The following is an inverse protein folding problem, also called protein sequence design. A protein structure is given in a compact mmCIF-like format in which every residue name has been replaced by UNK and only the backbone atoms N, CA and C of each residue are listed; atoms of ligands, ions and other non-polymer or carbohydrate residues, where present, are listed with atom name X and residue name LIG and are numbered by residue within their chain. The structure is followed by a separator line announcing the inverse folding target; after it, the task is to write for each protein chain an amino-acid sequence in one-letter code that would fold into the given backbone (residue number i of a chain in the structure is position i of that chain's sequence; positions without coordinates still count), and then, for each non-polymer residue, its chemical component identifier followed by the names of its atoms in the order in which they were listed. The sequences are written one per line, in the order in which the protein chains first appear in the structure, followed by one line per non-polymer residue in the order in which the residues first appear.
data_IF_670931806035
#
_entry.id   IF_670931806035
#
_cell.length_a   1.000
_cell.length_b   1.000
_cell.length_c   1.000
_cell.angle_alpha   90.00
_cell.angle_beta   90.00
_cell.angle_gamma   90.00
#
_symmetry.space_group_name_H-M   'P 1'
#
loop_
_entity.id
_entity.type
_entity.pdbx_description
1 polymer ?
#
# COMPACT_ATOMS: atom_id res chain seq x y z
N UNK A 1 31.12 -13.48 -3.72
CA UNK A 1 29.87 -13.42 -3.90
C UNK A 1 29.55 -14.40 -5.46
N UNK A 2 30.12 -14.77 -6.16
CA UNK A 2 29.62 -16.16 -7.12
C UNK A 2 29.25 -17.23 -6.59
N UNK A 3 29.22 -17.90 -5.12
CA UNK A 3 28.46 -18.38 -4.59
C UNK A 3 26.85 -18.70 -3.68
N UNK A 4 26.92 -17.38 -4.01
CA UNK A 4 24.87 -17.14 -2.80
C UNK A 4 23.99 -17.22 -4.29
N UNK A 5 24.69 -16.78 -5.55
CA UNK A 5 23.76 -16.90 -6.50
C UNK A 5 23.36 -18.12 -7.12
N UNK A 6 23.74 -19.26 -7.06
CA UNK A 6 23.89 -20.69 -7.22
C UNK A 6 22.67 -21.47 -5.76
N UNK A 7 22.70 -20.51 -4.47
CA UNK A 7 21.69 -21.39 -3.69
C UNK A 7 20.01 -21.14 -4.26
N UNK A 8 20.16 -20.04 -4.63
CA UNK A 8 18.55 -19.36 -5.45
C UNK A 8 18.25 -19.84 -6.53
N UNK A 9 18.88 -20.50 -7.20
CA UNK A 9 18.59 -21.56 -8.59
C UNK A 9 18.16 -22.80 -8.53
N UNK A 10 18.39 -23.52 -7.04
CA UNK A 10 18.58 -24.83 -6.76
C UNK A 10 17.36 -25.44 -6.25
N UNK A 11 15.87 -24.26 -6.48
CA UNK A 11 14.60 -24.73 -5.79
C UNK A 11 13.64 -25.16 -6.34
N UNK A 12 13.87 -25.33 -7.51
CA UNK A 12 12.95 -25.71 -8.53
C UNK A 12 13.39 -27.26 -9.04
N UNK A 13 13.07 -28.25 -8.42
CA UNK A 13 12.66 -29.88 -8.61
C UNK A 13 11.93 -30.50 -7.53
N UNK A 14 10.30 -30.95 -8.24
CA UNK A 14 10.10 -31.87 -8.32
C UNK A 14 9.55 -31.84 -6.86
N UNK A 15 8.22 -32.01 -6.72
CA UNK A 15 7.44 -33.15 -6.20
C UNK A 15 6.23 -32.87 -6.48
N UNK A 16 5.54 -34.26 -7.60
CA UNK A 16 4.84 -34.76 -7.63
C UNK A 16 4.18 -35.43 -6.54
N UNK A 17 3.65 -34.95 -5.20
CA UNK A 17 2.98 -35.49 -4.39
C UNK A 17 1.78 -35.21 -4.68
N UNK A 18 0.84 -36.42 -4.17
CA UNK A 18 -0.84 -36.14 -3.86
C UNK A 18 -1.06 -34.70 -3.10
N UNK A 19 -2.43 -34.49 -3.60
CA UNK A 19 -2.67 -32.67 -3.27
C UNK A 19 -3.09 -33.20 -1.96
N UNK A 20 -1.99 -33.09 -1.08
CA UNK A 20 -1.87 -32.82 0.34
C UNK A 20 -2.83 -30.91 0.27
N UNK A 21 -3.42 -30.95 1.36
CA UNK A 21 -4.48 -29.58 1.74
C UNK A 21 -3.24 -28.57 1.82
N UNK A 22 -2.63 -27.24 1.47
CA UNK A 22 -1.82 -26.77 1.76
C UNK A 22 -2.36 -25.42 2.74
N UNK A 23 -1.64 -25.44 3.85
CA UNK A 23 -1.69 -25.05 5.07
C UNK A 23 -1.53 -23.47 4.78
N UNK A 24 -2.51 -22.49 5.27
CA UNK A 24 -3.06 -20.70 5.12
C UNK A 24 -1.89 -20.24 5.93
N UNK A 25 -1.57 -21.33 7.46
CA UNK A 25 -0.73 -20.51 8.23
C UNK A 25 0.66 -20.95 7.67
N UNK A 26 0.65 -22.48 7.19
CA UNK A 26 2.49 -22.12 6.21
C UNK A 26 2.21 -21.52 5.25
N UNK A 27 1.83 -21.33 4.44
CA UNK A 27 1.63 -20.18 3.36
C UNK A 27 1.67 -18.97 3.98
N UNK A 28 1.63 -18.50 4.60
CA UNK A 28 1.48 -17.18 5.64
C UNK A 28 3.25 -17.30 6.18
N UNK A 29 3.53 -18.49 6.99
CA UNK A 29 5.11 -18.54 7.28
C UNK A 29 6.33 -18.06 5.93
N UNK A 30 5.74 -18.65 4.77
CA UNK A 30 6.44 -19.41 4.07
C UNK A 30 6.79 -17.50 3.19
N UNK A 31 5.25 -16.68 2.87
CA UNK A 31 5.29 -15.55 2.67
C UNK A 31 6.49 -14.76 3.50
N UNK A 32 6.36 -14.90 4.87
CA UNK A 32 6.81 -14.04 5.88
C UNK A 32 8.63 -14.09 5.54
N UNK A 33 9.12 -15.34 5.04
CA UNK A 33 10.36 -15.88 4.96
C UNK A 33 10.95 -14.93 3.74
N UNK A 34 10.49 -14.88 2.83
CA UNK A 34 10.81 -14.24 1.80
C UNK A 34 10.25 -13.69 0.27
N UNK A 35 10.60 -12.68 -0.18
CA UNK A 35 8.85 -12.37 -1.36
C UNK A 35 8.61 -13.63 -2.27
N UNK A 36 7.33 -13.56 -2.45
CA UNK A 36 6.96 -14.76 -3.25
C UNK A 36 6.64 -16.24 -2.76
N UNK A 37 7.33 -16.12 -0.92
CA UNK A 37 7.82 -16.98 -0.68
C UNK A 37 5.87 -18.55 -0.48
N UNK A 38 5.29 -17.42 0.20
CA UNK A 38 3.76 -18.95 -0.01
C UNK A 38 3.27 -18.81 -1.32
N UNK A 39 3.57 -18.40 -2.71
CA UNK A 39 3.04 -19.10 -3.76
C UNK A 39 4.27 -20.33 -4.11
N UNK A 40 5.67 -20.27 -3.53
CA UNK A 40 6.56 -21.15 -4.11
C UNK A 40 5.56 -22.45 -3.16
N UNK A 41 5.57 -21.99 -1.63
CA UNK A 41 4.62 -23.41 -1.13
C UNK A 41 3.32 -23.64 -1.95
N UNK A 42 2.84 -22.94 -1.96
CA UNK A 42 1.24 -23.40 -2.98
C UNK A 42 1.63 -23.45 -4.46
N UNK A 43 3.24 -24.06 -4.77
CA UNK A 43 2.98 -24.42 -5.81
C UNK A 43 3.23 -24.01 -7.33
N UNK A 44 3.56 -22.69 -7.01
CA UNK A 44 2.85 -21.59 -8.05
C UNK A 44 4.13 -20.84 -8.87
N UNK A 45 5.43 -21.26 -8.69
CA UNK A 45 6.53 -21.14 -8.98
C UNK A 45 6.53 -19.45 -9.70
N UNK A 46 5.61 -19.16 -11.26
CA UNK A 46 5.12 -18.24 -11.93
C UNK A 46 5.16 -16.72 -10.97
N UNK A 47 3.80 -17.25 -10.26
CA UNK A 47 4.22 -16.17 -9.07
C UNK A 47 4.71 -15.37 -8.30
N UNK A 48 5.31 -16.66 -7.73
CA UNK A 48 6.64 -16.63 -6.60
C UNK A 48 7.63 -15.39 -7.33
N UNK A 49 8.12 -16.39 -8.67
CA UNK A 49 9.29 -15.40 -9.25
C UNK A 49 8.83 -14.26 -9.71
N UNK A 50 7.48 -13.92 -10.48
CA UNK A 50 7.11 -12.27 -10.15
C UNK A 50 7.63 -11.31 -8.97
N UNK A 51 7.10 -12.03 -7.79
CA UNK A 51 6.80 -11.19 -6.76
C UNK A 51 8.56 -10.90 -6.57
N UNK A 52 9.22 -12.33 -6.32
CA UNK A 52 10.89 -12.45 -6.29
C UNK A 52 11.54 -10.93 -7.18
N UNK A 53 11.12 -11.19 -8.19
CA UNK A 53 11.91 -10.65 -9.35
C UNK A 53 11.70 -8.99 -9.48
N UNK A 54 10.37 -8.46 -8.93
CA UNK A 54 9.62 -7.27 -8.88
C UNK A 54 10.70 -6.47 -7.67
N UNK A 55 10.76 -7.11 -6.29
CA UNK A 55 11.02 -6.57 -5.47
C UNK A 55 12.49 -6.48 -5.27
N UNK A 56 13.11 -7.80 -5.81
CA UNK A 56 14.64 -7.80 -6.08
C UNK A 56 14.92 -6.17 -6.96
N UNK A 57 14.56 -6.05 -7.87
CA UNK A 57 14.60 -4.47 -8.81
C UNK A 57 14.04 -3.48 -8.11
N UNK A 58 12.78 -3.71 -7.43
CA UNK A 58 12.88 -2.35 -6.32
C UNK A 58 13.75 -2.22 -5.94
N UNK A 59 14.55 -3.04 -4.91
CA UNK A 59 15.41 -2.67 -3.75
C UNK A 59 16.76 -2.82 -4.65
N UNK A 60 17.24 -3.15 -5.98
CA UNK A 60 18.42 -2.76 -6.30
C UNK A 60 18.55 -1.09 -6.74
N UNK A 61 17.27 -1.05 -7.28
CA UNK A 61 16.71 0.53 -7.58
C UNK A 61 16.57 1.65 -6.58
N UNK A 62 16.61 0.97 -5.40
CA UNK A 62 16.29 1.95 -3.91
C UNK A 62 17.69 2.16 -4.16
N UNK A 63 18.57 1.30 -3.65
CA UNK A 63 20.20 1.16 -3.59
C UNK A 63 20.65 1.89 -4.83
N UNK A 64 20.32 1.97 -5.77
CA UNK A 64 21.22 2.72 -6.70
C UNK A 64 20.62 4.34 -6.47
N UNK A 65 19.90 5.00 -5.60
CA UNK A 65 19.89 6.19 -5.53
C UNK A 65 19.39 6.97 -4.06
N UNK A 66 19.78 5.61 -3.23
CA UNK A 66 19.95 6.62 -1.85
C UNK A 66 20.68 6.85 -1.38
N UNK A 67 21.76 7.49 -1.91
CA UNK A 67 23.21 8.30 -1.50
C UNK A 67 22.92 9.67 -2.45
N UNK A 68 21.33 9.34 -3.14
CA UNK A 68 20.89 10.83 -3.53
C UNK A 68 20.24 11.85 -2.96
N UNK A 69 19.46 10.91 -1.78
CA UNK A 69 18.31 11.37 -1.60
C UNK A 69 18.88 12.60 -0.98
N UNK A 70 17.69 13.42 -0.66
CA UNK A 70 17.99 14.55 0.53
C UNK A 70 17.23 14.30 2.18
N UNK A 71 17.49 14.45 2.72
CA UNK A 71 17.15 14.57 4.45
C UNK A 71 15.56 14.40 4.37
N UNK A 72 14.67 13.52 4.31
CA UNK A 72 13.24 13.30 4.57
C UNK A 72 12.92 12.87 3.39
N UNK A 73 13.43 12.56 2.50
CA UNK A 73 12.50 12.21 0.97
C UNK A 73 12.53 10.78 1.40
N UNK A 74 11.57 9.97 1.04
CA UNK A 74 11.36 8.98 0.71
C UNK A 74 11.82 8.14 -0.38
N UNK A 75 12.50 6.91 -0.23
CA UNK A 75 12.87 6.08 -0.94
C UNK A 75 12.00 5.40 -1.83
N UNK A 76 11.24 6.36 -2.83
CA UNK A 76 10.14 5.61 -3.77
C UNK A 76 10.22 3.72 -3.81
N UNK A 77 11.41 3.78 -4.50
CA UNK A 77 11.96 1.99 -4.77
C UNK A 77 11.38 1.23 -3.47
N UNK A 78 12.24 1.65 -2.31
CA UNK A 78 11.76 0.81 -0.92
C UNK A 78 10.45 0.79 -0.32
N UNK A 79 9.67 2.21 -0.63
CA UNK A 79 8.46 2.06 -0.21
C UNK A 79 7.91 1.08 -1.05
N UNK A 80 7.50 1.30 -2.80
CA UNK A 80 7.36 0.29 -3.45
C UNK A 80 7.52 -1.36 -3.16
N UNK A 81 8.36 -1.44 -2.92
CA UNK A 81 9.11 -2.58 -3.00
C UNK A 81 8.53 -3.76 -1.46
N UNK A 82 8.28 -2.61 -0.36
CA UNK A 82 7.46 -3.11 0.47
C UNK A 82 5.91 -3.47 0.31
N UNK A 83 5.02 -2.59 -0.59
CA UNK A 83 3.87 -2.70 -1.02
C UNK A 83 3.72 -3.56 -1.95
N UNK A 84 5.00 -4.19 -2.94
CA UNK A 84 4.99 -5.52 -3.41
C UNK A 84 4.98 -6.68 -2.70
N UNK A 85 6.06 -6.31 -1.42
CA UNK A 85 5.64 -7.67 -0.60
C UNK A 85 4.64 -8.06 0.24
N UNK A 86 3.56 -6.77 0.92
CA UNK A 86 2.42 -7.06 1.13
C UNK A 86 1.68 -7.57 -0.17
N UNK A 87 1.84 -7.35 -1.10
CA UNK A 87 0.65 -7.83 -2.38
C UNK A 87 1.25 -9.18 -2.46
N UNK A 88 2.39 -9.53 -1.97
CA UNK A 88 3.20 -10.94 -2.15
C UNK A 88 2.03 -11.99 -1.01
N UNK A 89 2.24 -11.59 0.21
CA UNK A 89 2.07 -11.95 1.54
C UNK A 89 0.17 -12.46 1.21
N UNK A 90 -0.62 -10.80 1.16
CA UNK A 90 -1.98 -11.25 0.61
C UNK A 90 -2.38 -12.14 -0.14
N UNK A 91 -1.91 -12.25 -1.28
CA UNK A 91 -2.33 -13.03 -2.73
C UNK A 91 -1.94 -14.59 -2.43
N UNK A 92 -0.73 -15.10 -1.66
CA UNK A 92 -0.45 -16.20 -1.41
C UNK A 92 -1.66 -16.81 -0.26
N UNK A 93 -1.91 -16.28 0.60
CA UNK A 93 -2.70 -16.33 1.57
C UNK A 93 -4.12 -16.36 0.77
N UNK A 94 -4.69 -15.48 0.06
CA UNK A 94 -5.82 -15.70 -0.66
C UNK A 94 -6.11 -16.96 -1.26
N UNK A 95 -4.97 -17.23 -2.23
CA UNK A 95 -5.00 -18.66 -3.05
C UNK A 95 -4.82 -19.97 -2.10
N UNK A 96 -4.34 -19.90 -0.78
CA UNK A 96 -4.53 -20.59 -0.19
C UNK A 96 -6.03 -20.96 0.18
N UNK A 97 -6.65 -20.30 0.79
CA UNK A 97 -7.56 -20.16 0.95
C UNK A 97 -8.46 -20.75 -0.12
N UNK A 98 -8.74 -20.15 -1.14
CA UNK A 98 -9.09 -20.34 -2.73
C UNK A 98 -9.10 -21.70 -2.69
N UNK A 99 -7.76 -22.40 -2.73
CA UNK A 99 -7.42 -24.11 -2.87
C UNK A 99 -8.04 -24.66 -1.88
N UNK A 100 -8.35 -24.19 -1.09
CA UNK A 100 -9.30 -25.08 0.24
C UNK A 100 -10.23 -25.20 0.77
N UNK A 101 -11.11 -24.49 -0.83
CA UNK A 101 -12.68 -24.30 -0.74
C UNK A 101 -13.27 -23.25 0.52
N UNK A 102 -12.30 -22.38 1.26
CA UNK A 102 -12.56 -21.51 2.56
C UNK A 102 -13.09 -22.24 3.22
N UNK A 103 -12.58 -23.69 3.75
CA UNK A 103 -12.36 -24.23 5.00
C UNK A 103 -12.20 -23.66 6.18
N UNK A 104 -13.13 -23.82 7.06
CA UNK A 104 -12.39 -23.10 8.50
C UNK A 104 -12.72 -21.29 8.53
N UNK A 105 -13.26 -20.75 7.71
CA UNK A 105 -13.51 -19.46 7.75
C UNK A 105 -14.74 -19.27 7.53
N UNK A 106 -15.42 -18.48 8.38
CA UNK A 106 -16.90 -17.99 8.00
C UNK A 106 -17.25 -16.76 7.44
N UNK A 107 -16.08 -16.03 6.77
CA UNK A 107 -15.60 -14.68 6.41
C UNK A 107 -15.63 -14.92 4.56
N UNK A 108 -16.14 -14.30 3.54
CA UNK A 108 -15.78 -14.92 2.18
C UNK A 108 -14.57 -14.54 1.97
N UNK A 109 -14.21 -15.27 1.25
CA UNK A 109 -12.60 -14.76 0.24
C UNK A 109 -13.09 -14.31 -0.96
N UNK A 110 -12.22 -12.80 -1.01
CA UNK A 110 -12.38 -12.20 -2.24
C UNK A 110 -11.45 -12.89 -3.53
N UNK A 111 -12.80 -13.25 -4.46
CA UNK A 111 -11.72 -13.70 -5.47
C UNK A 111 -11.48 -13.08 -6.47
N UNK A 112 -11.29 -11.46 -6.22
CA UNK A 112 -11.36 -10.54 -7.85
C UNK A 112 -9.85 -11.04 -8.02
N UNK A 113 -9.53 -10.96 -8.91
CA UNK A 113 -8.09 -10.88 -10.14
C UNK A 113 -7.19 -9.46 -9.49
N UNK A 114 -6.19 -10.27 -8.91
CA UNK A 114 -5.35 -8.96 -8.89
C UNK A 114 -5.31 -7.37 -9.73
N UNK A 115 -5.10 -7.83 -11.11
CA UNK A 115 -5.47 -6.89 -12.23
C UNK A 115 -6.87 -5.78 -11.89
N UNK A 116 -7.60 -6.93 -12.02
CA UNK A 116 -9.03 -6.09 -11.70
C UNK A 116 -9.20 -5.49 -10.45
N UNK A 117 -8.44 -6.12 -9.40
CA UNK A 117 -7.96 -4.90 -7.80
C UNK A 117 -7.27 -3.38 -8.21
N UNK A 118 -6.28 -3.56 -8.68
CA UNK A 118 -5.46 -2.56 -9.53
C UNK A 118 -6.02 -1.63 -10.40
N UNK A 119 -7.37 -2.13 -11.18
CA UNK A 119 -7.65 -1.25 -12.02
C UNK A 119 -9.33 -0.78 -11.09
N UNK A 120 -9.48 -0.95 -9.82
CA UNK A 120 -10.70 -1.09 -9.20
C UNK A 120 -10.72 0.78 -9.32
N UNK A 121 -9.96 1.25 -8.65
CA UNK A 121 -10.06 2.68 -8.63
C UNK A 121 -10.58 3.42 -9.58
N UNK A 122 -10.48 3.08 -10.62
CA UNK A 122 -10.44 3.55 -12.81
C UNK A 122 -11.75 2.80 -12.99
N UNK A 123 -12.71 1.87 -12.37
CA UNK A 123 -14.37 1.86 -12.84
C UNK A 123 -14.54 2.59 -12.40
N UNK A 124 -15.22 3.03 -13.49
CA UNK A 124 -16.70 3.99 -13.14
C UNK A 124 -17.83 3.89 -12.15
N UNK A 125 -17.78 2.56 -11.54
CA UNK A 125 -19.06 2.00 -11.28
C UNK A 125 -18.40 2.52 -9.56
N UNK A 126 -16.78 1.92 -9.00
CA UNK A 126 -16.23 2.02 -7.85
C UNK A 126 -16.34 4.00 -7.75
N UNK A 127 -15.63 4.53 -8.76
CA UNK A 127 -15.51 5.64 -8.76
C UNK A 127 -16.82 6.68 -8.53
N UNK A 128 -18.35 6.30 -9.19
CA UNK A 128 -19.25 7.23 -9.04
C UNK A 128 -20.01 6.59 -7.70
N UNK A 129 -19.54 5.49 -6.69
CA UNK A 129 -19.81 5.37 -5.22
C UNK A 129 -20.33 6.22 -4.65
N UNK A 130 -20.74 7.25 -3.83
CA UNK A 130 -20.79 8.29 -2.73
C UNK A 130 -19.99 7.90 -1.90
N UNK A 131 -19.40 6.34 -1.68
CA UNK A 131 -18.40 6.85 -0.65
C UNK A 131 -17.54 6.74 -0.84
N UNK A 132 -16.88 6.68 -2.30
CA UNK A 132 -15.77 6.61 -2.80
C UNK A 132 -15.23 8.20 -2.89
N UNK A 133 -17.02 8.72 -3.68
CA UNK A 133 -16.52 9.72 -3.74
C UNK A 133 -16.80 11.23 -1.97
N UNK A 134 -17.38 10.21 -1.77
CA UNK A 134 -17.02 11.21 0.10
C UNK A 134 -15.92 11.01 0.96
N UNK A 135 -15.08 9.93 0.45
CA UNK A 135 -14.17 9.98 0.65
C UNK A 135 -12.71 10.58 0.20
N UNK A 136 -12.64 10.53 -1.71
CA UNK A 136 -12.02 11.52 -1.97
C UNK A 136 -12.37 13.12 -1.23
N UNK A 137 -13.50 13.09 -1.15
CA UNK A 137 -13.92 14.79 -0.64
C UNK A 137 -13.23 15.08 0.72
N UNK A 138 -12.97 14.04 1.38
CA UNK A 138 -12.64 13.74 2.99
C UNK A 138 -11.25 14.39 2.65
N UNK A 139 -10.15 13.55 1.84
CA UNK A 139 -8.84 13.23 1.73
C UNK A 139 -8.59 14.81 1.63
N UNK A 140 -9.25 15.57 0.12
CA UNK A 140 -8.95 17.32 0.07
C UNK A 140 -9.23 17.90 1.00
N UNK A 141 -10.64 17.94 1.71
CA UNK A 141 -11.03 18.61 2.62
C UNK A 141 -9.95 18.91 3.80
N UNK A 142 -9.81 17.44 4.33
CA UNK A 142 -8.59 17.53 5.07
C UNK A 142 -7.28 17.98 4.82
N UNK A 143 -6.51 17.75 3.63
CA UNK A 143 -5.24 18.51 3.65
C UNK A 143 -5.40 20.36 3.53
N UNK A 144 -6.08 20.41 2.67
CA UNK A 144 -6.55 21.82 2.42
C UNK A 144 -6.54 22.36 3.90
N UNK A 145 -7.20 22.38 4.48
CA UNK A 145 -7.33 22.54 5.87
C UNK A 145 -6.11 22.82 6.94
N UNK A 146 -5.24 21.52 6.73
CA UNK A 146 -3.73 21.35 7.54
C UNK A 146 -3.10 22.53 6.94
N UNK A 147 -3.11 22.66 5.53
CA UNK A 147 -2.68 23.79 4.65
C UNK A 147 -2.60 25.01 5.23
N UNK A 148 -3.68 25.00 5.22
CA UNK A 148 -4.36 26.86 5.43
C UNK A 148 -4.46 27.04 7.11
N UNK A 149 -4.47 26.46 7.65
CA UNK A 149 -3.79 26.29 8.88
C UNK A 149 -1.99 26.66 9.39
N UNK A 150 -1.09 26.32 8.42
CA UNK A 150 0.21 26.38 8.55
C UNK A 150 0.29 27.82 7.99
N UNK A 151 1.02 28.65 9.09
CA UNK A 151 1.14 30.45 8.54
C UNK A 151 2.35 30.26 7.85
N UNK A 152 3.25 29.45 7.51
CA UNK A 152 4.88 29.63 7.17
C UNK A 152 4.55 28.79 5.81
N UNK A 153 3.53 28.43 5.29
CA UNK A 153 3.16 27.69 3.83
C UNK A 153 3.33 28.56 2.74
N UNK A 154 4.23 27.67 1.76
CA UNK A 154 4.40 28.32 0.49
C UNK A 154 3.47 28.03 -0.86
N UNK A 155 3.39 28.87 -1.82
CA UNK A 155 2.27 28.80 -3.08
C UNK A 155 3.05 27.90 -4.26
N UNK A 156 2.52 26.85 -4.90
CA UNK A 156 2.96 26.44 -5.74
C UNK A 156 3.44 26.86 -6.81
N UNK A 157 2.43 28.44 -7.22
CA UNK A 157 3.24 29.51 -7.94
C UNK A 157 4.85 29.79 -8.08
N UNK A 158 5.21 29.66 -6.76
CA UNK A 158 6.28 30.12 -6.11
C UNK A 158 7.51 29.81 -6.16
N UNK A 159 7.03 28.46 -6.72
CA UNK A 159 8.42 27.33 -6.96
C UNK A 159 9.57 27.46 -8.01
N UNK A 160 10.65 27.61 -7.64
CA UNK A 160 11.27 28.14 -8.88
C UNK A 160 11.70 26.59 -9.26
N UNK A 161 12.33 25.20 -8.35
CA UNK A 161 12.78 24.30 -8.43
C UNK A 161 12.73 23.02 -7.88
N UNK A 162 12.44 22.05 -8.18
CA UNK A 162 11.95 20.89 -7.19
C UNK A 162 13.10 19.43 -7.54
N UNK A 163 13.83 19.39 -6.40
CA UNK A 163 14.75 18.41 -6.58
C UNK A 163 14.45 17.03 -6.13
N UNK A 164 14.08 15.64 -6.83
CA UNK A 164 13.93 14.42 -6.79
C UNK A 164 15.15 13.30 -6.71
N UNK A 165 15.44 12.78 -6.43
CA UNK A 165 16.33 11.70 -5.95
C UNK A 165 17.65 12.53 -6.96
N UNK A 166 18.34 13.41 -6.26
CA UNK A 166 19.69 14.01 -6.68
C UNK A 166 19.17 15.03 -8.40
N UNK A 167 18.15 14.48 -9.04
CA UNK A 167 17.93 15.47 -9.99
C UNK A 167 17.05 16.95 -9.94
N UNK A 168 17.57 17.75 -10.34
CA UNK A 168 16.94 19.36 -10.49
C UNK A 168 16.18 19.11 -11.24
N UNK A 169 15.00 19.58 -11.28
CA UNK A 169 14.20 20.11 -12.37
C UNK A 169 13.21 20.81 -12.36
N UNK A 170 12.90 21.76 -13.05
CA UNK A 170 11.79 22.87 -13.18
C UNK A 170 10.98 22.76 -12.99
N UNK A 171 10.14 23.32 -12.38
CA UNK A 171 8.63 23.80 -11.33
C UNK A 171 7.77 22.60 -12.64
N UNK A 172 7.84 22.78 -13.65
CA UNK A 172 7.08 21.93 -14.37
C UNK A 172 7.24 20.56 -14.87
N UNK A 173 8.53 20.10 -14.55
CA UNK A 173 8.93 19.03 -14.49
C UNK A 173 9.01 18.05 -13.49
N UNK A 174 9.37 18.83 -12.56
CA UNK A 174 8.77 18.15 -11.31
C UNK A 174 7.91 18.20 -11.19
N UNK A 175 7.11 19.13 -11.06
CA UNK A 175 5.27 18.81 -10.72
C UNK A 175 4.59 17.58 -11.58
N UNK A 176 5.19 17.52 -12.72
CA UNK A 176 5.17 16.13 -13.58
C UNK A 176 5.55 15.16 -12.88
N UNK A 177 6.96 14.60 -12.59
CA UNK A 177 7.37 14.09 -11.88
C UNK A 177 6.95 13.43 -10.22
N UNK A 178 6.74 14.80 -9.64
CA UNK A 178 5.92 14.60 -8.02
C UNK A 178 4.70 13.80 -8.37
N UNK A 179 3.73 14.31 -9.50
CA UNK A 179 2.40 14.01 -9.88
C UNK A 179 2.40 12.49 -10.16
N UNK A 180 3.42 11.71 -11.04
CA UNK A 180 3.55 10.70 -11.40
C UNK A 180 3.94 9.48 -10.62
N UNK A 181 4.60 10.04 -9.17
CA UNK A 181 5.24 9.12 -8.09
C UNK A 181 4.05 9.08 -7.46
N UNK A 182 2.97 10.42 -6.97
CA UNK A 182 2.15 10.20 -6.26
C UNK A 182 0.76 9.38 -6.15
N UNK A 183 0.85 9.53 -7.84
CA UNK A 183 -0.22 8.76 -8.60
C UNK A 183 0.19 7.40 -8.21
N UNK A 184 1.71 6.53 -8.39
CA UNK A 184 2.09 5.49 -7.99
C UNK A 184 1.89 5.19 -6.60
N UNK A 185 2.26 5.65 -5.77
CA UNK A 185 2.60 5.33 -4.53
C UNK A 185 0.75 5.31 -3.81
N UNK A 186 0.06 5.95 -4.42
CA UNK A 186 -1.47 6.21 -3.77
C UNK A 186 -2.02 5.03 -4.24
N UNK A 187 -1.72 4.28 -5.17
CA UNK A 187 -2.38 3.28 -5.91
C UNK A 187 -1.58 2.18 -5.28
N UNK A 188 -0.15 1.73 -5.05
CA UNK A 188 0.57 0.97 -4.98
C UNK A 188 0.19 0.88 -3.28
N UNK A 189 -0.24 1.58 -2.59
CA UNK A 189 -0.67 2.18 -1.06
C UNK A 189 -1.98 1.26 -1.07
N UNK A 190 -2.82 1.62 -1.89
CA UNK A 190 -4.12 1.29 -1.78
C UNK A 190 -4.49 0.13 -1.83
N UNK A 191 -3.87 -0.49 -2.91
CA UNK A 191 -3.96 -2.02 -3.18
C UNK A 191 -3.55 -2.84 -2.45
N UNK A 192 -2.36 -2.44 -2.31
CA UNK A 192 -1.85 -3.41 -0.98
C UNK A 192 -2.17 -3.58 0.61
N UNK A 193 -2.25 -2.40 0.78
CA UNK A 193 -2.79 -2.61 2.23
C UNK A 193 -4.32 -2.70 2.43
N UNK A 194 -4.99 -2.26 1.05
CA UNK A 194 -6.44 -3.07 1.63
C UNK A 194 -6.34 -4.87 1.56
N UNK A 195 -5.63 -5.28 0.68
CA UNK A 195 -5.53 -6.44 0.17
C UNK A 195 -4.88 -7.01 1.64
N UNK A 196 -3.98 -6.40 2.56
CA UNK A 196 -3.08 -7.00 3.59
C UNK A 196 -4.22 -6.62 4.97
N UNK A 197 -4.76 -5.16 4.92
CA UNK A 197 -5.82 -4.89 5.93
C UNK A 197 -6.85 -5.48 5.98
N UNK A 198 -7.80 -5.61 5.31
CA UNK A 198 -8.78 -5.67 4.86
C UNK A 198 -9.19 -7.04 4.12
N UNK A 199 -8.61 -7.56 3.50
CA UNK A 199 -8.12 -8.94 2.53
C UNK A 199 -7.88 -10.13 4.00
N UNK A 200 -6.87 -9.59 4.46
CA UNK A 200 -6.27 -10.52 5.16
C UNK A 200 -6.21 -10.00 7.08
N UNK A 201 -6.03 -9.23 7.84
CA UNK A 201 -5.91 -9.04 9.14
C UNK A 201 -7.25 -8.55 9.47
N UNK A 202 -7.85 -8.46 8.54
CA UNK A 202 -9.74 -7.96 9.28
C UNK A 202 -10.13 -9.38 9.50
N UNK A 203 -10.32 -9.95 8.17
CA UNK A 203 -10.52 -11.33 8.18
C UNK A 203 -9.92 -12.12 9.30
N UNK A 204 -8.83 -12.10 9.49
CA UNK A 204 -8.11 -13.04 10.35
C UNK A 204 -8.87 -12.54 12.13
N UNK A 205 -9.02 -11.15 12.58
CA UNK A 205 -9.46 -10.62 13.48
C UNK A 205 -11.02 -11.04 13.86
N UNK A 206 -11.98 -10.82 12.58
CA UNK A 206 -13.18 -11.49 12.83
C UNK A 206 -13.31 -12.62 12.89
N UNK A 207 -12.70 -13.62 12.85
CA UNK A 207 -12.51 -15.21 12.80
C UNK A 207 -12.34 -15.81 13.90
N UNK A 208 -11.07 -14.58 14.64
CA UNK A 208 -11.04 -14.80 16.27
C UNK A 208 -11.56 -14.11 16.77
N UNK A 209 -12.06 -12.40 17.11
CA UNK A 209 -12.74 -12.05 18.07
C UNK A 209 -14.21 -11.73 17.52
N UNK A 210 -15.07 -12.42 16.17
CA UNK A 210 -15.92 -11.78 15.93
C UNK A 210 -16.08 -10.49 15.50
N UNK A 211 -17.01 -10.40 14.34
CA UNK A 211 -16.93 -9.31 13.17
C UNK A 211 -16.73 -8.19 13.53
N UNK A 212 -17.60 -7.18 14.79
CA UNK A 212 -17.31 -6.12 15.37
C UNK A 212 -15.96 -5.69 16.41
N UNK A 213 -15.68 -6.72 17.37
CA UNK A 213 -14.24 -6.91 17.70
C UNK A 213 -12.96 -6.41 16.69
N UNK A 214 -13.23 -7.22 15.35
CA UNK A 214 -12.46 -7.59 14.36
C UNK A 214 -12.39 -6.63 13.88
N UNK A 215 -13.21 -5.94 12.90
CA UNK A 215 -12.74 -4.99 12.48
C UNK A 215 -12.15 -3.72 13.23
N UNK A 216 -12.57 -2.97 14.54
CA UNK A 216 -12.11 -1.97 15.27
C UNK A 216 -10.57 -2.66 15.72
N UNK A 217 -10.40 -4.44 15.87
CA UNK A 217 -8.48 -4.43 15.72
C UNK A 217 -8.12 -4.13 15.14
N UNK A 218 -8.91 -4.35 13.88
CA UNK A 218 -7.97 -4.29 12.20
C UNK A 218 -7.36 -2.73 12.21
N UNK A 219 -8.68 -1.89 12.44
CA UNK A 219 -8.66 -0.44 12.18
C UNK A 219 -7.55 0.35 13.11
N UNK A 220 -7.68 -0.18 14.53
CA UNK A 220 -6.53 -0.32 15.18
C UNK A 220 -5.16 -0.20 15.24
N UNK A 221 -4.92 -1.56 14.18
CA UNK A 221 -3.33 -1.90 13.40
C UNK A 221 -2.69 -1.20 12.42
N UNK A 222 -4.19 -0.77 11.81
CA UNK A 222 -3.93 -0.10 10.55
C UNK A 222 -3.38 1.38 10.94
N UNK A 223 -3.85 1.74 12.11
CA UNK A 223 -3.57 3.23 12.68
C UNK A 223 -2.36 3.31 13.35
N UNK A 224 -2.18 2.04 14.58
CA UNK A 224 -0.65 1.81 14.78
C UNK A 224 0.79 1.70 13.73
N UNK A 225 -0.01 1.23 12.98
CA UNK A 225 1.30 0.94 11.09
C UNK A 225 1.65 2.78 10.82
N UNK A 226 0.78 3.24 11.00
CA UNK A 226 0.80 4.99 11.05
C UNK A 226 1.75 5.56 12.04
N UNK A 227 2.25 5.30 12.88
CA UNK A 227 2.79 5.78 14.19
C UNK A 227 4.50 5.52 13.74
N UNK A 228 4.69 6.64 13.24
CA UNK A 228 6.45 6.25 12.82
C UNK A 228 7.15 6.99 13.91
N UNK A 229 6.74 7.60 14.76
CA UNK A 229 7.74 8.20 15.76
C UNK A 229 6.90 7.86 17.64
N UNK A 230 6.91 7.26 17.99
CA UNK A 230 6.51 6.70 19.29
C UNK A 230 6.20 7.76 20.02
N UNK A 231 7.28 8.54 20.02
CA UNK A 231 7.44 9.81 21.09
C UNK A 231 6.58 11.11 20.58
N UNK A 232 6.40 11.36 19.43
CA UNK A 232 5.95 12.60 18.71
C UNK A 232 4.17 12.32 19.26
N UNK A 233 3.74 13.09 19.17
CA UNK A 233 2.23 13.56 19.88
C UNK A 233 1.67 13.56 18.24
N UNK A 234 2.35 14.40 16.83
CA UNK A 234 1.81 14.60 15.65
C UNK A 234 1.83 13.11 14.90
N UNK A 235 2.66 12.28 15.24
CA UNK A 235 2.98 10.77 14.84
C UNK A 235 1.70 10.46 15.04
N UNK A 236 0.99 10.38 16.68
CA UNK A 236 0.26 9.24 17.00
C UNK A 236 -1.19 10.03 16.31
N UNK A 237 -1.14 11.43 16.77
CA UNK A 237 -2.76 11.99 15.82
C UNK A 237 -2.77 11.62 14.35
N UNK A 238 -1.83 11.48 13.57
CA UNK A 238 -1.79 10.70 12.24
C UNK A 238 -2.10 9.32 12.66
N UNK A 239 -1.35 8.45 13.22
CA UNK A 239 -2.00 6.89 13.57
C UNK A 239 -3.93 7.20 13.82
N UNK A 240 -4.45 8.17 14.92
CA UNK A 240 -5.82 8.31 15.45
C UNK A 240 -6.41 8.25 13.83
N UNK A 241 -6.27 9.16 13.18
CA UNK A 241 -6.62 9.56 12.01
C UNK A 241 -6.43 8.35 10.57
N UNK A 242 -5.95 7.36 10.78
CA UNK A 242 -5.17 6.41 9.83
C UNK A 242 -6.65 5.31 10.53
N UNK A 243 -6.50 5.00 12.31
CA UNK A 243 -7.23 4.20 12.76
C UNK A 243 -8.62 4.55 12.24
N UNK A 244 -9.09 5.72 11.90
CA UNK A 244 -10.72 6.12 11.70
C UNK A 244 -10.79 6.03 10.37
N UNK A 245 -9.82 6.48 9.71
CA UNK A 245 -10.08 5.90 7.74
C UNK A 245 -9.94 4.08 7.70
N UNK A 246 -8.98 3.35 8.54
CA UNK A 246 -8.93 1.94 8.59
C UNK A 246 -10.76 1.49 9.26
N UNK A 247 -11.03 2.22 10.35
CA UNK A 247 -12.72 1.83 10.46
C UNK A 247 -13.32 1.98 9.59
N UNK A 248 -13.67 3.30 8.93
CA UNK A 248 -14.41 3.03 7.45
C UNK A 248 -14.51 2.73 6.51
N UNK A 249 -13.25 1.99 6.00
CA UNK A 249 -12.88 1.39 4.52
C UNK A 249 -12.58 0.14 5.25
N UNK A 250 -13.04 -0.77 6.35
CA UNK A 250 -12.99 -2.04 7.20
C UNK A 250 -14.52 -1.82 6.79
N UNK A 251 -15.38 -1.21 7.25
CA UNK A 251 -16.78 -1.15 7.59
C UNK A 251 -17.17 -0.69 5.66
N UNK A 252 -16.86 -0.45 5.42
CA UNK A 252 -17.25 -0.67 3.51
C UNK A 252 -16.59 -1.56 2.83
N UNK A 253 -15.63 -2.57 3.53
CA UNK A 253 -15.10 -4.05 2.95
C UNK A 253 -16.61 -4.66 3.27
N UNK A 254 -16.99 -4.67 4.93
CA UNK A 254 -18.23 -5.70 5.04
C UNK A 254 -19.39 -5.08 4.58
N UNK A 255 -19.46 -3.92 4.03
CA UNK A 255 -20.84 -3.30 3.38
C UNK A 255 -21.31 -4.09 2.11
N UNK A 256 -19.52 -4.16 1.42
CA UNK A 256 -19.88 -4.61 -0.19
C UNK A 256 -19.59 -6.07 0.28
N UNK A 257 -20.02 -7.06 0.86
CA UNK A 257 -19.63 -8.09 0.79
C UNK A 257 -18.48 -8.58 0.43
N UNK A 258 -17.40 -8.19 1.69
CA UNK A 258 -15.85 -8.56 1.78
C UNK A 258 -15.59 -8.52 0.25
N UNK A 259 -15.78 -7.73 -0.40
CA UNK A 259 -14.91 -6.88 -1.87
C UNK A 259 -14.27 -6.17 -1.89
N UNK A 260 -12.85 -6.22 -2.06
CA UNK A 260 -11.83 -5.09 -1.97
C UNK A 260 -12.00 -3.94 -2.74
N UNK A 261 -12.61 -4.24 -4.11
CA UNK A 261 -12.67 -3.69 -5.19
C UNK A 261 -13.37 -1.88 -4.57
N UNK A 262 -14.08 -1.38 -4.07
CA UNK A 262 -14.69 -0.31 -3.29
C UNK A 262 -13.63 0.31 -2.56
N UNK A 263 -12.79 -0.46 -1.60
CA UNK A 263 -12.18 0.05 -0.01
C UNK A 263 -10.77 0.12 -0.94
N UNK A 264 -10.77 -0.23 -2.19
CA UNK A 264 -8.96 0.06 -2.89
C UNK A 264 -9.74 1.97 -3.01
N UNK A 265 -10.53 1.71 -3.85
CA UNK A 265 -11.19 2.91 -4.64
C UNK A 265 -11.21 3.83 -3.99
N UNK A 266 -11.85 3.71 -2.69
CA UNK A 266 -12.25 4.95 -1.75
C UNK A 266 -10.87 5.63 -0.87
N UNK A 267 -9.49 3.97 -0.79
CA UNK A 267 -8.34 5.05 -0.32
C UNK A 267 -7.60 5.42 -1.41
N UNK A 268 -7.56 4.84 -2.28
CA UNK A 268 -6.81 5.47 -3.84
C UNK A 268 -6.78 6.98 -3.80
N UNK A 269 -8.57 6.96 -4.11
CA UNK A 269 -8.83 8.65 -4.27
C UNK A 269 -8.26 9.35 -3.22
N UNK A 270 -8.78 9.16 -2.01
CA UNK A 270 -8.07 9.53 -0.65
C UNK A 270 -7.14 10.13 -0.63
N UNK A 271 -5.89 9.41 -0.91
CA UNK A 271 -4.84 9.77 -1.15
C UNK A 271 -4.28 10.25 -2.15
N UNK A 272 -4.53 10.46 -3.36
CA UNK A 272 -4.16 11.03 -4.11
C UNK A 272 -4.99 12.70 -4.18
N UNK A 273 -5.60 12.64 -3.81
CA UNK A 273 -6.98 14.09 -3.30
C UNK A 273 -6.01 14.83 -2.30
N UNK A 274 -6.16 13.72 -1.12
CA UNK A 274 -4.95 14.16 -0.26
C UNK A 274 -3.73 15.09 -0.38
N UNK A 275 -2.56 14.56 -0.97
CA UNK A 275 -1.70 15.22 -1.58
C UNK A 275 -1.17 15.62 -2.23
N UNK A 276 -2.49 15.82 -3.75
CA UNK A 276 -2.08 16.50 -4.51
C UNK A 276 -2.51 17.71 -3.91
N UNK A 277 -3.94 17.83 -2.74
CA UNK A 277 -4.34 19.24 -2.84
C UNK A 277 -2.92 19.73 -1.62
N UNK A 278 -2.40 19.03 -0.68
CA UNK A 278 -1.40 19.41 -0.03
C UNK A 278 0.01 20.19 -0.68
N UNK A 279 0.36 19.22 -1.55
CA UNK A 279 1.37 19.73 -2.83
C UNK A 279 0.91 20.92 -3.66
N UNK A 280 -0.43 21.08 -4.02
CA UNK A 280 -0.68 22.88 -4.63
C UNK A 280 -1.01 23.99 -3.35
N UNK A 281 -1.42 23.67 -2.46
CA UNK A 281 -1.11 24.68 -1.18
C UNK A 281 -0.27 24.83 -0.39
N UNK A 282 0.72 23.83 0.05
CA UNK A 282 2.01 23.89 0.34
C UNK A 282 2.69 22.68 0.38
N UNK A 283 3.20 22.94 -1.41
CA UNK A 283 4.61 21.60 -1.59
C UNK A 283 5.54 21.84 -0.48
N UNK A 284 6.03 22.68 0.13
CA UNK A 284 7.66 22.38 1.19
C UNK A 284 6.79 21.63 2.28
N UNK A 285 5.53 21.35 2.38
CA UNK A 285 5.61 20.03 3.39
C UNK A 285 4.39 18.78 2.64
N UNK A 286 5.65 18.51 1.56
CA UNK A 286 4.25 17.16 0.50
C UNK A 286 5.12 16.19 1.34
N UNK A 287 4.34 15.17 1.15
CA UNK A 287 4.37 13.61 2.07
C UNK A 287 5.41 13.09 1.82
N UNK A 288 6.02 13.19 0.55
CA UNK A 288 7.30 12.62 0.01
C UNK A 288 8.52 13.17 0.11
N UNK A 289 8.41 14.08 1.08
CA UNK A 289 9.74 14.64 1.55
C UNK A 289 10.80 15.52 0.69
N UNK A 290 10.50 15.55 -0.97
CA UNK A 290 11.10 15.88 -1.76
C UNK A 290 11.30 17.40 -1.57
N UNK A 291 12.40 18.31 -1.67
CA UNK A 291 13.16 19.33 -1.58
C UNK A 291 12.65 19.75 -2.88
N UNK A 292 11.44 21.28 -2.36
CA UNK A 292 10.93 22.21 -2.77
C UNK A 292 11.54 23.46 -2.84
N UNK A 293 12.37 24.09 -3.63
CA UNK A 293 13.11 25.14 -3.84
C UNK A 293 12.01 26.13 -4.17
N UNK A 294 11.96 27.99 -3.93
CA UNK A 294 10.96 28.91 -3.96
C UNK A 294 11.74 30.02 -4.46
N UNK A 295 11.33 30.85 -5.18
CA UNK A 295 11.63 31.94 -5.77
C UNK A 295 11.65 33.12 -4.40
N UNK A 296 12.46 33.94 -4.34
CA UNK A 296 12.70 34.69 -3.18
C UNK A 296 11.63 35.82 -3.59
#
# INVERSE_FOLDING_TARGET
MKRLLVILIGLSLVSAACAQEKSVSTTLLWSLLFPGGGHFYLDQPNAGNAYLLTEGLLLLGGLSVNSNLVEGEWNFFYVNAIKIYEMSIFTSYREARILNGNAGYSSPVDSTSVKDLVLAPFKWENFSSPYVFGFLIAGAGLNALEASLNPGRKCHSDISEIRIMGADLDRAGGTAAYSAMWITLSLDAAVSEECAYRGLFQVECEEALGKTAGLFTSAGLFGLGHVVNWADGQSWASGGVAALAGLYLGWLFRHEGYRLEKPIAAHFWFNLAAGTTLFIMDPANNPIGIRVNFSL
#
